data_IF_978091710971
#
_entry.id   IF_978091710971
#
_cell.length_a   1.000
_cell.length_b   1.000
_cell.length_c   1.000
_cell.angle_alpha   90.00
_cell.angle_beta   90.00
_cell.angle_gamma   90.00
#
_symmetry.space_group_name_H-M   'P 1'
#
loop_
_entity.id
_entity.type
_entity.pdbx_description
1 polymer ?
#
# COMPACT_ATOMS: atom_id res chain seq x y z
N UNK A 1 -18.09 -9.68 25.41
CA UNK A 1 -19.17 -8.18 24.67
C UNK A 1 -18.89 -8.01 23.09
N UNK A 2 -20.24 -7.44 22.88
CA UNK A 2 -20.81 -7.73 21.63
C UNK A 2 -20.66 -6.74 20.96
N UNK A 3 -19.92 -6.68 19.49
CA UNK A 3 -20.52 -5.65 18.23
C UNK A 3 -20.86 -6.03 17.14
N UNK A 4 -20.93 -4.79 16.35
CA UNK A 4 -21.65 -4.75 15.23
C UNK A 4 -20.86 -5.41 14.19
N UNK A 5 -19.52 -4.73 14.17
CA UNK A 5 -18.22 -4.24 13.51
C UNK A 5 -17.29 -4.99 14.91
N UNK A 6 -16.33 -6.32 13.89
CA UNK A 6 -14.82 -5.73 14.58
C UNK A 6 -13.68 -5.95 13.47
N UNK A 7 -12.73 -5.00 13.62
CA UNK A 7 -11.63 -4.78 12.00
C UNK A 7 -10.48 -5.20 13.41
N UNK A 8 -10.16 -6.17 12.16
CA UNK A 8 -8.73 -7.25 13.15
C UNK A 8 -7.18 -6.15 12.17
N UNK A 9 -6.68 -5.39 12.80
CA UNK A 9 -5.45 -4.42 12.02
C UNK A 9 -6.30 -3.11 12.20
N UNK A 10 -5.37 -2.23 12.88
CA UNK A 10 -5.60 -1.19 13.30
C UNK A 10 -4.74 0.01 12.81
N UNK A 11 -3.66 -0.47 11.92
CA UNK A 11 -3.31 0.19 10.69
C UNK A 11 -4.11 1.25 9.62
N UNK A 12 -3.27 1.97 8.52
CA UNK A 12 -4.36 2.47 7.69
C UNK A 12 -5.27 2.07 7.10
N UNK A 13 -5.34 0.98 6.73
CA UNK A 13 -6.23 -0.02 6.47
C UNK A 13 -7.67 -0.40 7.06
N UNK A 14 -7.57 -0.87 8.29
CA UNK A 14 -8.88 -0.86 9.54
C UNK A 14 -9.32 0.45 9.72
N UNK A 15 -8.19 1.36 10.15
CA UNK A 15 -8.15 2.89 10.55
C UNK A 15 -9.34 3.46 9.55
N UNK A 16 -9.06 3.28 8.36
CA UNK A 16 -9.60 3.74 6.80
C UNK A 16 -11.13 3.41 6.96
N UNK A 17 -11.42 1.57 6.97
CA UNK A 17 -12.50 1.41 7.17
C UNK A 17 -13.41 1.77 8.26
N UNK A 18 -12.73 1.95 9.52
CA UNK A 18 -13.60 2.56 10.97
C UNK A 18 -14.00 3.80 10.79
N UNK A 19 -13.35 4.64 10.25
CA UNK A 19 -13.24 6.12 9.86
C UNK A 19 -14.55 6.05 8.99
N UNK A 20 -14.39 5.30 7.80
CA UNK A 20 -15.42 6.28 6.35
C UNK A 20 -16.68 4.94 6.92
N UNK A 21 -16.67 3.95 7.82
CA UNK A 21 -18.31 3.39 8.32
C UNK A 21 -18.95 4.73 9.47
N UNK A 22 -18.16 5.17 10.05
CA UNK A 22 -18.91 6.42 10.60
C UNK A 22 -19.07 7.28 9.50
N UNK A 23 -18.51 7.64 8.41
CA UNK A 23 -18.33 8.92 7.55
C UNK A 23 -19.96 8.14 6.63
N UNK A 24 -19.67 7.16 6.64
CA UNK A 24 -21.52 6.50 6.06
C UNK A 24 -22.46 6.72 6.84
N UNK A 25 -22.39 7.15 7.93
CA UNK A 25 -23.71 7.13 9.10
C UNK A 25 -23.56 5.97 9.56
N UNK A 26 -22.90 4.82 9.75
CA UNK A 26 -23.43 3.76 10.78
C UNK A 26 -23.19 4.06 11.91
N UNK A 27 -24.13 3.36 12.93
CA UNK A 27 -24.71 4.18 14.08
C UNK A 27 -24.22 2.62 15.30
N UNK A 28 -23.79 1.68 14.64
CA UNK A 28 -23.55 0.43 15.69
C UNK A 28 -22.58 0.57 16.54
N UNK A 29 -22.01 -0.78 17.06
CA UNK A 29 -20.37 -0.56 17.80
C UNK A 29 -19.47 -1.18 16.66
N UNK A 30 -18.33 -0.79 17.20
CA UNK A 30 -17.39 -1.29 16.34
C UNK A 30 -16.01 -1.22 17.39
N UNK A 31 -15.67 -2.43 16.79
CA UNK A 31 -14.23 -2.57 17.72
C UNK A 31 -12.93 -2.66 16.48
N UNK A 32 -11.95 -1.99 17.01
CA UNK A 32 -10.76 -1.77 16.12
C UNK A 32 -9.86 -2.40 17.05
N UNK A 33 -9.05 -4.16 16.45
CA UNK A 33 -8.47 -4.71 17.55
C UNK A 33 -6.88 -4.37 16.56
N UNK A 34 -6.16 -3.57 17.35
CA UNK A 34 -4.73 -3.96 17.22
C UNK A 34 -3.50 -4.65 18.40
N UNK A 35 -2.63 -5.12 17.46
CA UNK A 35 -1.75 -5.96 18.65
C UNK A 35 -0.76 -5.07 19.08
N UNK A 36 -0.16 -4.26 18.21
CA UNK A 36 0.82 -2.99 18.59
C UNK A 36 0.84 -1.56 18.04
N UNK A 37 0.19 -0.54 19.45
CA UNK A 37 -0.23 0.26 19.17
C UNK A 37 0.97 1.08 19.02
N UNK A 38 1.71 0.88 18.50
CA UNK A 38 2.72 1.95 17.90
C UNK A 38 3.41 1.50 16.80
N UNK A 39 2.52 0.69 16.46
CA UNK A 39 2.73 0.44 14.86
C UNK A 39 4.21 -0.12 14.25
N UNK A 40 5.44 -0.32 15.55
CA UNK A 40 6.30 -0.56 15.54
C UNK A 40 7.09 -1.36 13.92
N UNK A 41 6.00 -2.46 13.66
CA UNK A 41 6.72 -3.55 12.87
C UNK A 41 5.22 -3.43 11.29
N UNK A 42 4.76 -2.32 11.81
CA UNK A 42 3.16 -2.29 10.84
C UNK A 42 3.90 -2.15 9.00
N UNK A 43 3.64 -2.56 8.21
CA UNK A 43 3.64 -2.30 7.03
C UNK A 43 3.42 -0.68 6.42
N UNK A 44 2.44 -0.35 7.26
CA UNK A 44 2.09 1.18 7.46
C UNK A 44 3.55 2.00 7.59
N UNK A 45 3.75 1.76 8.56
CA UNK A 45 5.33 2.68 9.05
C UNK A 45 6.55 2.60 8.71
N UNK A 46 6.38 1.06 8.45
CA UNK A 46 7.65 0.80 7.50
C UNK A 46 8.27 1.04 5.78
N UNK A 47 6.75 1.59 5.44
CA UNK A 47 6.84 1.82 4.16
C UNK A 47 7.29 3.16 3.50
N UNK A 48 7.88 3.27 2.15
CA UNK A 48 8.45 4.13 1.40
C UNK A 48 7.33 5.70 1.82
N UNK A 49 6.37 5.31 2.05
CA UNK A 49 5.32 5.99 1.56
C UNK A 49 4.85 7.40 0.41
N UNK A 50 3.97 6.51 -0.27
CA UNK A 50 4.24 7.20 -1.80
C UNK A 50 2.73 6.64 -2.65
N UNK A 51 2.04 7.78 -3.85
CA UNK A 51 1.22 8.27 -4.22
C UNK A 51 1.52 8.03 -5.44
N UNK A 52 0.81 7.34 -6.63
CA UNK A 52 1.05 7.41 -8.36
C UNK A 52 -0.56 6.87 -8.88
N UNK A 53 -0.56 7.15 -10.22
CA UNK A 53 -1.41 6.60 -10.79
C UNK A 53 -1.25 5.74 -11.54
N UNK A 54 0.44 5.67 -11.74
CA UNK A 54 0.59 4.41 -13.00
C UNK A 54 0.79 3.16 -12.84
N UNK A 55 -0.79 2.70 -12.87
CA UNK A 55 -1.29 1.37 -13.12
C UNK A 55 -1.96 0.85 -14.43
N UNK A 56 -1.59 -0.28 -14.75
CA UNK A 56 -1.93 -1.04 -15.74
C UNK A 56 -3.51 -1.43 -15.38
N UNK A 57 -4.27 -1.69 -14.78
CA UNK A 57 -5.59 -2.00 -14.12
C UNK A 57 -6.50 -0.44 -13.95
N UNK A 58 -7.37 0.12 -14.74
CA UNK A 58 -8.15 1.47 -14.26
C UNK A 58 -8.30 1.28 -12.98
N UNK A 59 -8.84 -0.15 -12.45
CA UNK A 59 -9.52 0.01 -11.22
C UNK A 59 -8.53 0.39 -9.82
N UNK A 60 -7.14 0.20 -10.03
CA UNK A 60 -6.09 0.31 -8.91
C UNK A 60 -5.46 2.31 -9.44
N UNK A 61 -6.03 2.34 -10.33
CA UNK A 61 -5.85 3.93 -10.80
C UNK A 61 -7.05 4.78 -10.36
N UNK A 62 -8.39 4.58 -9.94
CA UNK A 62 -9.25 5.00 -8.93
C UNK A 62 -8.98 4.95 -7.95
N UNK A 63 -8.50 3.76 -7.84
CA UNK A 63 -7.97 3.81 -5.86
C UNK A 63 -7.49 4.53 -5.85
N UNK A 64 -6.41 5.01 -5.94
CA UNK A 64 -5.28 6.15 -6.21
C UNK A 64 -6.03 7.69 -6.48
N UNK A 65 -6.69 7.92 -7.11
CA UNK A 65 -7.20 8.94 -7.50
C UNK A 65 -7.82 9.67 -6.78
N UNK A 66 -9.13 8.60 -5.80
CA UNK A 66 -9.68 8.85 -4.60
C UNK A 66 -8.77 9.46 -3.40
N UNK A 67 -7.83 9.06 -3.37
CA UNK A 67 -6.82 9.12 -1.68
C UNK A 67 -5.86 10.30 -2.55
N UNK A 68 -5.77 10.54 -3.54
CA UNK A 68 -5.01 11.69 -3.94
C UNK A 68 -5.91 13.00 -4.02
N UNK A 69 -7.50 12.74 -4.25
CA UNK A 69 -8.33 13.89 -3.70
C UNK A 69 -8.81 14.02 -2.38
N UNK A 70 -8.20 13.26 -1.15
CA UNK A 70 -8.56 13.52 0.09
C UNK A 70 -7.44 14.40 0.53
N UNK A 71 -6.08 13.87 -0.30
CA UNK A 71 -5.08 14.11 0.39
C UNK A 71 -5.16 15.97 -0.38
N UNK A 72 -5.68 16.78 -1.19
CA UNK A 72 -6.35 17.84 -1.11
C UNK A 72 -6.96 18.47 -0.32
N UNK A 73 -7.70 17.73 0.30
CA UNK A 73 -8.98 18.16 1.30
C UNK A 73 -8.63 17.72 2.89
N UNK A 74 -7.59 17.68 3.12
CA UNK A 74 -7.01 17.01 4.76
C UNK A 74 -7.79 17.92 5.44
N UNK A 75 -7.04 19.18 5.28
CA UNK A 75 -7.69 20.31 6.37
C UNK A 75 -9.20 19.84 6.48
N UNK A 76 -10.10 19.87 5.73
CA UNK A 76 -11.51 20.33 5.23
C UNK A 76 -11.95 18.81 6.28
N UNK A 77 -11.22 17.53 5.98
CA UNK A 77 -11.41 15.89 6.53
C UNK A 77 -11.06 16.15 8.02
N UNK A 78 -10.20 16.56 8.26
CA UNK A 78 -9.22 15.98 9.59
C UNK A 78 -9.30 17.94 10.26
N UNK A 79 -9.53 18.80 9.48
CA UNK A 79 -9.15 19.82 10.55
C UNK A 79 -7.58 20.61 10.03
N UNK A 80 -7.72 22.25 10.16
CA UNK A 80 -7.34 23.49 9.78
C UNK A 80 -5.63 23.12 9.82
N UNK A 81 -5.34 21.79 10.96
CA UNK A 81 -3.69 21.25 10.88
C UNK A 81 -3.47 20.22 10.16
N UNK A 82 -4.19 20.11 10.06
CA UNK A 82 -4.03 18.26 8.78
C UNK A 82 -2.67 18.77 7.94
N UNK A 83 -1.70 17.92 8.22
CA UNK A 83 -1.03 17.75 7.25
C UNK A 83 0.01 16.17 7.47
N UNK A 84 -0.05 16.01 5.77
CA UNK A 84 0.81 14.63 5.62
C UNK A 84 2.27 14.79 5.25
N UNK A 85 2.70 16.20 4.93
CA UNK A 85 3.89 16.45 4.55
C UNK A 85 3.81 16.13 2.77
N UNK A 86 2.80 16.40 2.36
CA UNK A 86 2.86 15.12 0.91
C UNK A 86 3.63 16.26 -0.13
N UNK A 87 4.42 16.04 -0.58
CA UNK A 87 5.77 16.48 -1.71
C UNK A 87 5.09 15.48 -3.41
N UNK A 88 4.70 16.63 -3.88
CA UNK A 88 3.97 16.37 -5.65
C UNK A 88 5.48 16.29 -6.39
N UNK A 89 6.65 15.67 -6.00
CA UNK A 89 7.68 15.57 -6.61
C UNK A 89 7.46 14.70 -8.15
N UNK A 90 6.30 13.91 -8.33
CA UNK A 90 6.01 13.06 -9.54
C UNK A 90 6.51 11.91 -9.39
N UNK A 91 6.61 10.80 -10.21
CA UNK A 91 6.82 9.92 -10.36
C UNK A 91 7.57 9.56 -11.78
N UNK A 92 8.89 9.15 -11.80
CA UNK A 92 9.38 8.68 -13.34
C UNK A 92 9.31 6.89 -13.33
N UNK A 93 8.93 6.20 -14.07
CA UNK A 93 9.33 5.23 -14.37
C UNK A 93 9.60 4.49 -15.52
N UNK A 94 11.16 4.06 -15.62
CA UNK A 94 11.76 4.03 -16.70
C UNK A 94 11.11 2.62 -17.26
N UNK A 95 11.79 2.71 -18.38
CA UNK A 95 11.47 1.45 -19.39
C UNK A 95 12.51 1.11 -20.31
N UNK A 96 13.24 0.05 -20.67
CA UNK A 96 14.08 -0.71 -21.43
C UNK A 96 13.53 -1.16 -22.81
N UNK A 97 14.32 -1.78 -23.99
CA UNK A 97 13.61 -1.78 -25.13
C UNK A 97 12.26 -2.40 -25.08
N UNK A 98 12.26 -4.15 -24.41
CA UNK A 98 11.81 -4.94 -23.65
C UNK A 98 10.35 -4.60 -23.13
N UNK A 99 10.55 -3.36 -21.85
CA UNK A 99 9.37 -3.04 -21.26
C UNK A 99 8.65 -1.66 -22.19
N UNK A 100 9.22 -1.31 -23.04
CA UNK A 100 8.82 -0.27 -24.12
C UNK A 100 7.14 -0.37 -24.07
N UNK A 101 7.12 -1.43 -24.55
CA UNK A 101 5.46 -2.05 -25.37
C UNK A 101 4.32 -1.58 -23.95
N UNK A 102 4.60 -2.27 -23.25
CA UNK A 102 4.20 -1.79 -21.95
C UNK A 102 3.82 -1.05 -21.36
N UNK A 103 5.14 -0.15 -21.49
CA UNK A 103 4.96 1.28 -20.79
C UNK A 103 4.06 2.15 -21.58
N UNK A 104 3.99 1.75 -22.50
CA UNK A 104 3.16 2.40 -23.95
C UNK A 104 1.37 2.25 -23.31
N UNK A 105 0.90 0.73 -23.56
CA UNK A 105 -0.20 0.14 -23.25
C UNK A 105 -0.95 0.96 -21.46
N UNK A 106 0.51 0.91 -20.67
CA UNK A 106 -0.22 1.10 -19.61
C UNK A 106 -0.34 2.93 -18.99
N UNK A 107 0.63 3.75 -20.18
CA UNK A 107 0.40 5.11 -20.17
C UNK A 107 -1.24 5.61 -21.19
N UNK A 108 -1.59 4.66 -22.14
CA UNK A 108 -2.91 4.88 -22.53
C UNK A 108 -3.68 4.28 -21.86
N UNK A 109 -3.65 3.79 -21.04
CA UNK A 109 -4.90 3.06 -19.70
C UNK A 109 -4.97 4.79 -18.96
N UNK A 110 -3.79 4.67 -18.03
CA UNK A 110 -3.54 5.84 -17.53
C UNK A 110 -4.47 7.12 -18.33
N UNK A 111 -3.83 7.58 -18.75
CA UNK A 111 -4.43 9.29 -19.91
C UNK A 111 -5.45 8.84 -19.74
N UNK A 112 -6.49 7.69 -20.06
CA UNK A 112 -8.02 7.19 -20.24
C UNK A 112 -8.73 7.32 -18.73
N UNK A 113 -8.15 6.96 -17.88
CA UNK A 113 -8.64 7.51 -16.71
C UNK A 113 -8.26 9.05 -15.78
N UNK A 114 -7.33 10.08 -17.31
CA UNK A 114 -7.33 10.89 -16.79
C UNK A 114 -6.64 11.72 -15.95
N UNK A 115 -5.65 10.58 -15.96
CA UNK A 115 -3.85 11.11 -15.19
C UNK A 115 -2.87 11.49 -15.39
N UNK A 116 -2.27 12.63 -15.14
CA UNK A 116 -1.38 13.85 -16.03
C UNK A 116 -0.36 13.04 -15.77
N UNK A 117 0.39 12.15 -17.06
CA UNK A 117 1.39 11.61 -17.34
C UNK A 117 1.84 11.38 -18.74
N UNK A 118 2.97 11.93 -18.67
CA UNK A 118 3.69 12.22 -20.22
C UNK A 118 5.01 11.02 -20.11
N UNK A 119 4.55 10.10 -21.48
CA UNK A 119 5.39 9.63 -22.09
C UNK A 119 6.82 10.14 -22.85
N UNK A 120 7.99 9.82 -22.30
CA UNK A 120 8.69 11.02 -23.16
C UNK A 120 9.88 9.58 -23.78
N UNK A 121 10.60 10.02 -24.87
CA UNK A 121 11.37 9.07 -24.99
C UNK A 121 13.55 9.74 -24.21
N UNK A 122 13.98 8.80 -24.29
CA UNK A 122 15.32 8.98 -24.07
C UNK A 122 15.90 10.12 -24.10
N UNK A 123 16.22 10.89 -25.51
CA UNK A 123 16.40 12.46 -25.49
C UNK A 123 15.47 13.39 -24.96
N UNK A 124 14.38 13.40 -24.98
CA UNK A 124 12.83 14.45 -23.91
C UNK A 124 13.56 14.08 -22.80
N UNK A 125 13.55 12.67 -21.63
CA UNK A 125 14.09 12.60 -21.07
C UNK A 125 15.93 13.31 -20.10
N UNK A 126 16.87 13.80 -20.80
CA UNK A 126 17.82 13.89 -21.04
C UNK A 126 17.81 15.51 -21.27
N UNK A 127 16.97 16.31 -21.90
CA UNK A 127 16.20 17.31 -21.77
C UNK A 127 15.74 17.87 -20.31
N UNK A 128 14.99 17.07 -19.99
CA UNK A 128 14.31 17.40 -19.10
C UNK A 128 14.70 17.19 -17.44
N UNK A 129 15.22 16.19 -17.34
CA UNK A 129 16.40 15.79 -16.25
C UNK A 129 17.53 15.81 -16.56
N UNK A 130 18.53 16.51 -16.68
CA UNK A 130 20.07 16.58 -17.26
C UNK A 130 21.15 15.73 -16.26
N UNK A 131 20.56 15.32 -14.90
CA UNK A 131 21.56 14.89 -14.23
C UNK A 131 20.64 13.40 -14.42
N UNK A 132 19.87 12.96 -14.97
CA UNK A 132 19.65 11.28 -15.24
C UNK A 132 20.39 10.71 -16.53
N UNK A 133 21.51 9.77 -15.67
CA UNK A 133 21.87 8.82 -17.44
C UNK A 133 20.32 7.73 -18.23
N UNK A 134 20.26 8.11 -19.68
CA UNK A 134 19.47 7.56 -20.16
C UNK A 134 20.31 5.99 -21.13
N UNK A 135 21.11 5.64 -20.66
CA UNK A 135 21.78 4.61 -20.79
C UNK A 135 21.05 3.44 -20.81
N UNK A 136 20.82 2.59 -21.90
CA UNK A 136 19.85 1.22 -21.71
C UNK A 136 18.29 1.84 -21.82
N UNK A 137 17.99 3.38 -21.73
CA UNK A 137 16.24 3.40 -21.14
C UNK A 137 15.83 3.81 -22.88
N UNK A 138 15.08 3.10 -23.06
CA UNK A 138 13.95 3.73 -24.39
C UNK A 138 12.88 4.86 -23.96
N UNK A 139 12.29 4.84 -23.42
CA UNK A 139 11.52 6.06 -22.36
C UNK A 139 11.29 5.75 -20.91
N UNK A 140 10.40 6.76 -20.87
CA UNK A 140 9.78 7.24 -19.36
C UNK A 140 8.65 7.67 -19.52
N UNK A 141 7.59 7.27 -18.42
CA UNK A 141 6.68 7.40 -18.02
C UNK A 141 6.69 8.63 -16.75
N UNK A 142 6.43 9.59 -16.50
CA UNK A 142 6.55 10.82 -15.87
C UNK A 142 5.13 11.20 -15.46
N UNK A 143 4.70 11.09 -13.86
CA UNK A 143 3.64 11.97 -13.71
C UNK A 143 3.57 13.77 -13.09
N UNK A 144 3.10 14.11 -14.42
CA UNK A 144 3.57 15.40 -13.90
C UNK A 144 2.54 16.06 -12.76
N UNK A 145 2.27 15.82 -12.12
CA UNK A 145 1.15 16.16 -11.30
C UNK A 145 0.34 14.99 -10.41
N UNK A 146 0.12 14.60 -9.19
CA UNK A 146 -0.82 13.69 -8.73
C UNK A 146 -0.07 13.00 -7.81
N UNK A 147 1.57 12.84 -8.20
CA UNK A 147 1.79 12.04 -7.84
C UNK A 147 3.41 12.38 -6.64
N UNK A 148 3.83 11.67 -6.20
CA UNK A 148 5.03 11.96 -5.32
C UNK A 148 4.85 10.83 -3.69
N UNK A 149 5.23 11.61 -2.67
CA UNK A 149 5.49 11.04 -0.75
C UNK A 149 4.85 12.15 -0.42
N UNK A 150 4.54 11.17 0.91
CA UNK A 150 4.03 12.36 2.08
C UNK A 150 4.58 11.18 3.58
N UNK A 151 4.49 11.39 4.33
CA UNK A 151 4.37 10.51 5.88
C UNK A 151 3.37 9.62 6.07
N UNK A 152 3.97 8.67 5.91
CA UNK A 152 3.04 7.38 6.57
C UNK A 152 2.59 7.30 7.71
N UNK A 153 3.20 8.20 8.92
CA UNK A 153 3.07 8.16 10.16
C UNK A 153 1.60 9.76 10.39
N UNK A 154 1.91 10.48 9.92
CA UNK A 154 1.01 11.61 10.04
C UNK A 154 -0.24 11.34 9.13
N UNK A 155 -0.03 10.57 7.83
CA UNK A 155 -1.41 9.86 7.54
C UNK A 155 -2.56 8.98 8.94
N UNK A 156 -1.39 7.79 9.27
CA UNK A 156 -2.46 6.82 9.71
C UNK A 156 -2.70 7.68 10.95
N UNK A 157 -1.89 8.91 11.50
CA UNK A 157 -1.90 9.38 12.95
C UNK A 157 -3.15 10.40 12.64
N UNK A 158 -3.49 10.94 11.70
CA UNK A 158 -5.07 12.00 11.12
C UNK A 158 -6.13 10.57 11.67
N UNK A 159 -6.32 9.93 10.13
CA UNK A 159 -6.71 8.69 10.61
C UNK A 159 -7.87 8.24 12.51
N UNK A 160 -6.01 7.71 13.36
CA UNK A 160 -6.85 7.38 14.31
C UNK A 160 -7.20 8.44 15.58
N UNK A 161 -7.01 9.87 15.09
CA UNK A 161 -7.01 11.14 15.76
C UNK A 161 -8.11 11.08 15.91
N UNK A 162 -9.14 11.43 14.46
CA UNK A 162 -10.35 11.21 13.77
C UNK A 162 -11.19 10.06 14.41
N UNK A 163 -10.64 9.18 14.65
CA UNK A 163 -11.41 7.92 14.96
C UNK A 163 -11.90 7.70 17.00
N UNK A 164 -10.84 8.76 17.28
CA UNK A 164 -11.40 9.14 19.02
C UNK A 164 -12.41 9.57 18.97
N UNK A 165 -12.93 10.46 18.20
CA UNK A 165 -14.07 11.37 18.12
C UNK A 165 -14.96 10.74 17.88
N UNK A 166 -15.06 9.65 17.33
CA UNK A 166 -16.50 9.04 16.79
C UNK A 166 -16.73 7.57 16.96
N UNK A 167 -16.71 7.38 18.44
CA UNK A 167 -17.01 5.81 19.17
C UNK A 167 -16.77 4.58 18.62
N UNK A 168 -15.43 4.70 18.46
CA UNK A 168 -14.57 3.48 17.94
C UNK A 168 -13.79 2.91 18.85
N UNK A 169 -14.30 1.60 19.71
CA UNK A 169 -13.39 1.02 20.18
C UNK A 169 -11.99 0.63 20.27
N UNK A 170 -11.14 0.75 20.79
CA UNK A 170 -9.39 0.20 20.31
C UNK A 170 -9.37 -0.66 21.50
N UNK A 171 -8.89 -1.64 20.81
CA UNK A 171 -8.91 -2.37 21.61
C UNK A 171 -7.15 -3.12 21.01
N UNK A 172 -6.23 -3.35 22.20
CA UNK A 172 -5.08 -3.71 22.18
C UNK A 172 -5.09 -5.20 22.77
N UNK A 173 -4.65 -5.82 21.95
CA UNK A 173 -4.76 -8.02 21.42
C UNK A 173 -4.25 -8.00 20.41
N UNK A 174 -3.71 -9.35 20.37
CA UNK A 174 -3.44 -10.56 19.42
C UNK A 174 -5.26 -11.14 19.58
N UNK A 175 -5.49 -11.31 18.21
CA UNK A 175 -6.61 -11.94 17.69
C UNK A 175 -5.69 -13.35 17.59
N UNK A 176 -6.95 -14.53 18.21
CA UNK A 176 -5.86 -16.11 18.70
C UNK A 176 -7.14 -16.56 17.72
N UNK A 177 -8.63 -16.64 17.52
CA UNK A 177 -9.29 -17.50 17.29
C UNK A 177 -10.25 -16.69 17.00
N UNK A 178 -11.50 -17.11 15.35
CA UNK A 178 -12.55 -16.84 15.24
C UNK A 178 -13.36 -17.75 14.76
N UNK A 179 -14.38 -18.05 16.21
CA UNK A 179 -15.59 -18.91 16.01
C UNK A 179 -16.53 -18.80 14.49
N UNK A 180 -17.31 -19.45 14.37
CA UNK A 180 -18.11 -19.74 13.12
C UNK A 180 -19.19 -20.64 13.19
N UNK A 181 -20.30 -20.25 13.24
CA UNK A 181 -21.52 -21.38 13.17
C UNK A 181 -21.78 -21.47 11.68
N UNK A 182 -21.60 -22.89 10.98
CA UNK A 182 -21.68 -23.20 9.80
C UNK A 182 -21.15 -21.55 8.65
N UNK A 183 -21.60 -21.08 7.63
CA UNK A 183 -21.41 -19.87 7.01
C UNK A 183 -21.34 -18.35 7.31
N UNK A 184 -21.28 -18.42 8.87
CA UNK A 184 -21.19 -17.26 9.79
C UNK A 184 -19.95 -16.89 10.59
N UNK A 185 -19.77 -16.05 10.88
CA UNK A 185 -18.33 -15.95 11.92
C UNK A 185 -19.52 -15.39 13.22
N UNK A 186 -19.28 -15.65 13.94
CA UNK A 186 -19.71 -15.52 15.48
C UNK A 186 -19.53 -14.46 16.74
N UNK A 187 -18.02 -14.47 16.38
CA UNK A 187 -16.66 -14.29 17.69
C UNK A 187 -15.70 -14.24 16.95
N UNK A 188 -14.25 -13.21 17.97
CA UNK A 188 -12.98 -13.22 17.79
C UNK A 188 -12.66 -13.73 19.23
N UNK A 189 -11.72 -14.38 19.35
CA UNK A 189 -11.03 -14.29 20.73
C UNK A 189 -9.34 -13.79 20.32
N UNK A 190 -9.83 -13.46 21.67
CA UNK A 190 -8.23 -12.34 22.01
C UNK A 190 -7.31 -12.91 22.80
N UNK A 191 -6.48 -12.80 22.46
CA UNK A 191 -4.58 -13.32 23.38
C UNK A 191 -5.00 -13.30 24.75
N UNK A 192 -5.46 -11.95 25.87
CA UNK A 192 -5.79 -12.09 26.54
C UNK A 192 -7.06 -12.46 27.93
N UNK A 193 -7.79 -13.98 26.80
CA UNK A 193 -8.69 -14.49 27.09
C UNK A 193 -10.42 -14.09 26.88
N UNK A 194 -10.55 -12.90 26.72
CA UNK A 194 -11.55 -12.08 26.35
C UNK A 194 -12.21 -12.94 24.77
N UNK A 195 -13.40 -12.84 24.74
CA UNK A 195 -14.25 -12.60 23.01
C UNK A 195 -15.30 -11.75 22.65
N UNK A 196 -15.02 -11.59 21.68
CA UNK A 196 -16.01 -10.16 21.28
C UNK A 196 -17.23 -11.51 20.44
N UNK A 197 -18.36 -10.97 20.52
CA UNK A 197 -19.17 -11.47 19.41
C UNK A 197 -18.91 -10.35 18.30
N UNK A 198 -19.02 -10.91 17.11
CA UNK A 198 -19.03 -10.22 15.76
C UNK A 198 -19.92 -10.19 15.12
N UNK A 199 -21.21 -8.71 14.52
CA UNK A 199 -21.75 -9.19 13.79
C UNK A 199 -21.37 -8.75 12.24
N UNK A 200 -20.11 -8.34 11.80
CA UNK A 200 -19.68 -8.46 10.84
C UNK A 200 -17.74 -8.78 10.78
N UNK A 201 -16.69 -9.37 10.68
CA UNK A 201 -15.42 -9.29 10.87
C UNK A 201 -14.83 -8.88 9.76
N UNK A 202 -13.71 -7.59 10.21
CA UNK A 202 -12.82 -7.26 8.77
C UNK A 202 -11.33 -7.37 8.78
N UNK A 203 -10.71 -8.39 7.89
CA UNK A 203 -9.38 -9.01 8.39
C UNK A 203 -8.58 -7.70 7.37
N UNK A 204 -8.05 -6.74 8.39
CA UNK A 204 -7.00 -5.43 7.95
C UNK A 204 -5.84 -6.33 8.04
N UNK A 205 -5.59 -7.35 8.59
CA UNK A 205 -4.36 -7.76 9.11
C UNK A 205 -2.53 -7.41 8.42
N UNK A 206 -3.06 -6.90 7.26
CA UNK A 206 -1.76 -6.77 6.80
C UNK A 206 -1.12 -7.96 6.18
N UNK A 207 0.35 -8.16 6.62
CA UNK A 207 0.80 -9.75 6.59
C UNK A 207 0.78 -10.68 7.03
N UNK A 208 -0.30 -10.24 7.92
CA UNK A 208 -1.12 -11.78 8.73
C UNK A 208 -2.18 -11.97 8.09
N UNK A 209 -2.81 -11.10 7.37
CA UNK A 209 -3.63 -11.42 6.48
C UNK A 209 -4.31 -12.89 6.45
N UNK A 210 -3.41 -14.02 5.88
CA UNK A 210 -3.81 -15.04 5.70
C UNK A 210 -3.96 -16.05 6.99
N UNK A 211 -3.31 -15.83 7.76
CA UNK A 211 -3.12 -16.44 9.02
C UNK A 211 -4.65 -16.02 10.01
N UNK A 212 -5.23 -14.28 9.82
CA UNK A 212 -5.99 -14.18 10.25
C UNK A 212 -7.45 -15.09 9.74
N UNK A 213 -7.15 -15.11 8.24
CA UNK A 213 -8.46 -15.87 7.15
C UNK A 213 -8.37 -17.65 7.59
N UNK A 214 -6.93 -17.80 7.88
CA UNK A 214 -7.12 -19.43 8.58
C UNK A 214 -7.73 -19.73 9.83
N UNK A 215 -7.90 -18.75 10.45
CA UNK A 215 -8.59 -18.50 12.09
C UNK A 215 -10.03 -18.88 11.91
N UNK A 216 -10.51 -18.56 10.79
CA UNK A 216 -11.85 -18.53 10.17
C UNK A 216 -12.06 -19.85 9.60
N UNK A 217 -10.98 -20.54 9.23
CA UNK A 217 -11.11 -22.04 8.63
C UNK A 217 -11.35 -21.37 6.78
N UNK A 218 -10.84 -20.20 6.82
CA UNK A 218 -10.74 -19.51 5.06
C UNK A 218 -9.39 -19.49 4.65
N UNK A 219 -8.88 -19.78 3.21
CA UNK A 219 -7.71 -19.45 2.93
C UNK A 219 -7.76 -18.55 2.09
N UNK A 220 -6.65 -18.00 1.78
CA UNK A 220 -5.96 -16.88 1.72
C UNK A 220 -4.65 -16.75 1.07
N UNK A 221 -4.24 -15.92 -0.30
CA UNK A 221 -2.79 -16.80 -0.50
C UNK A 221 -2.07 -15.17 -0.26
N UNK A 222 -2.34 -14.46 0.66
CA UNK A 222 -1.61 -13.69 1.22
C UNK A 222 -0.29 -13.81 2.52
N UNK A 223 0.53 -13.38 2.26
CA UNK A 223 1.76 -14.02 3.27
C UNK A 223 2.47 -12.70 3.36
N UNK A 224 3.62 -12.69 4.71
CA UNK A 224 4.64 -11.65 4.72
C UNK A 224 5.32 -11.71 3.57
N UNK A 225 5.87 -10.43 2.99
CA UNK A 225 7.21 -10.72 2.12
C UNK A 225 8.37 -9.17 2.79
N UNK A 226 9.42 -9.73 3.02
CA UNK A 226 10.26 -8.82 3.69
C UNK A 226 11.07 -7.63 2.34
N UNK A 227 11.18 -6.84 2.64
CA UNK A 227 11.19 -5.68 1.94
C UNK A 227 12.33 -4.70 2.34
N UNK A 228 13.21 -4.17 2.07
CA UNK A 228 14.64 -3.06 2.69
C UNK A 228 14.66 -1.96 1.91
N UNK A 229 14.76 -1.07 2.59
CA UNK A 229 14.90 0.37 3.00
C UNK A 229 16.01 1.05 2.89
N UNK A 230 16.78 1.52 2.46
CA UNK A 230 18.13 2.09 2.83
C UNK A 230 18.24 3.59 2.69
N UNK A 231 18.84 4.18 3.07
CA UNK A 231 18.89 6.05 3.38
C UNK A 231 20.14 6.60 3.36
N UNK A 232 20.54 7.15 2.47
CA UNK A 232 22.29 7.76 2.34
C UNK A 232 21.85 9.13 1.76
N UNK A 233 23.31 9.48 2.05
CA UNK A 233 23.61 11.09 1.58
C UNK A 233 24.38 11.12 0.69
N UNK A 234 23.96 12.19 -0.28
CA UNK A 234 24.86 12.51 -1.72
C UNK A 234 25.11 13.79 -1.85
N UNK A 235 25.88 14.77 -2.11
CA UNK A 235 26.37 15.85 -2.24
C UNK A 235 25.55 16.31 -3.08
N UNK A 236 25.29 15.76 -4.31
CA UNK A 236 24.50 16.29 -4.96
C UNK A 236 23.17 16.47 -4.91
N UNK A 237 22.23 17.51 -5.09
CA UNK A 237 20.31 17.87 -4.69
C UNK A 237 20.15 18.09 -6.14
N UNK A 238 18.43 16.78 -6.36
CA UNK A 238 18.27 17.70 -7.13
C UNK A 238 16.60 18.14 -6.95
N UNK A 239 16.19 19.18 -7.35
CA UNK A 239 15.04 19.77 -6.61
C UNK A 239 13.92 19.53 -7.51
N UNK A 240 14.11 19.09 -8.52
CA UNK A 240 13.54 18.67 -9.80
C UNK A 240 13.12 16.60 -10.13
N UNK A 241 13.93 15.96 -9.03
CA UNK A 241 14.00 14.56 -9.14
C UNK A 241 12.52 14.12 -8.28
N UNK A 242 12.07 13.22 -9.24
CA UNK A 242 10.81 12.61 -9.12
C UNK A 242 11.39 11.20 -8.32
N UNK A 243 10.26 10.59 -7.59
CA UNK A 243 10.25 9.07 -7.34
C UNK A 243 10.80 8.49 -8.39
N UNK A 244 12.16 7.83 -9.03
CA UNK A 244 12.78 7.13 -9.98
C UNK A 244 12.59 5.81 -9.65
N UNK A 245 11.77 5.02 -10.88
CA UNK A 245 12.12 3.50 -10.83
C UNK A 245 12.82 3.16 -11.94
N UNK A 246 13.85 2.12 -11.85
CA UNK A 246 14.48 1.57 -13.18
C UNK A 246 13.93 0.63 -13.55
N UNK A 247 14.39 0.21 -14.79
CA UNK A 247 13.82 -0.86 -15.13
C UNK A 247 14.06 -2.50 -14.29
N UNK A 248 15.03 -2.27 -13.47
CA UNK A 248 15.32 -3.63 -12.55
C UNK A 248 14.62 -3.76 -11.63
N UNK A 249 13.65 -2.64 -11.37
CA UNK A 249 12.59 -2.84 -9.99
C UNK A 249 13.33 -1.51 -8.86
N UNK A 250 14.63 -1.41 -8.83
CA UNK A 250 15.22 -0.19 -8.10
C UNK A 250 14.66 0.67 -8.07
N UNK A 251 13.93 1.62 -7.09
CA UNK A 251 13.29 3.03 -6.52
C UNK A 251 14.70 3.48 -5.92
N UNK A 252 14.25 4.86 -5.89
CA UNK A 252 14.89 5.90 -5.51
C UNK A 252 14.36 7.34 -4.98
N UNK A 253 14.21 7.67 -4.30
CA UNK A 253 13.98 9.30 -4.15
C UNK A 253 14.46 10.10 -3.19
N UNK A 254 14.15 11.84 -3.16
CA UNK A 254 14.77 12.70 -2.39
C UNK A 254 13.56 12.51 -1.25
N UNK A 255 14.55 13.24 0.30
CA UNK A 255 13.90 12.78 1.01
C UNK A 255 14.46 14.19 2.17
N UNK A 256 14.32 15.30 2.45
CA UNK A 256 15.44 16.36 3.07
C UNK A 256 16.21 16.40 2.17
N UNK A 257 17.25 16.29 3.38
CA UNK A 257 18.68 16.19 2.95
C UNK A 257 19.55 14.99 2.50
N UNK A 258 18.34 13.91 2.49
CA UNK A 258 19.03 12.68 1.94
C UNK A 258 18.08 12.07 0.67
N UNK A 259 18.65 10.44 0.82
CA UNK A 259 17.47 9.84 -0.77
C UNK A 259 17.40 8.92 0.41
N UNK A 260 15.99 8.37 -0.06
CA UNK A 260 15.99 6.77 0.13
C UNK A 260 15.68 5.90 -1.20
N UNK A 261 15.96 4.33 -0.58
CA UNK A 261 16.11 3.29 -2.42
C UNK A 261 15.54 2.38 -1.17
N UNK A 262 15.49 1.51 -2.42
CA UNK A 262 14.51 0.02 -2.55
C UNK A 262 14.60 -0.84 -3.55
N UNK A 263 14.25 -2.01 -3.21
CA UNK A 263 13.60 -2.97 -4.56
C UNK A 263 14.88 -3.84 -4.45
N UNK A 264 14.83 -4.80 -5.80
CA UNK A 264 15.60 -5.63 -6.46
C UNK A 264 15.94 -7.11 -5.30
N UNK A 265 15.02 -6.79 -4.56
CA UNK A 265 14.67 -8.66 -4.39
C UNK A 265 14.98 -9.42 -5.30
N UNK A 266 15.33 -10.75 -5.26
CA UNK A 266 15.73 -11.24 -6.51
C UNK A 266 14.13 -12.36 -6.36
N UNK A 267 13.31 -12.78 -7.18
CA UNK A 267 12.41 -13.66 -7.07
C UNK A 267 12.91 -14.89 -6.56
N UNK A 268 13.81 -15.20 -7.18
CA UNK A 268 14.45 -16.36 -6.46
C UNK A 268 14.64 -16.60 -4.69
N UNK A 269 13.88 -16.70 -4.51
CA UNK A 269 14.49 -17.19 -2.60
C UNK A 269 13.55 -15.88 -2.53
N UNK A 270 12.54 -15.29 -3.20
CA UNK A 270 11.40 -14.39 -1.90
C UNK A 270 10.25 -15.74 -1.53
N UNK A 271 10.38 -15.75 -0.30
CA UNK A 271 9.68 -16.11 0.43
C UNK A 271 8.98 -15.94 1.56
N UNK A 272 7.57 -16.26 2.47
CA UNK A 272 7.20 -15.61 3.25
C UNK A 272 8.59 -15.95 4.83
N UNK A 273 9.35 -14.46 5.19
CA UNK A 273 10.46 -14.55 5.80
C UNK A 273 9.71 -15.23 7.53
N UNK A 274 10.59 -15.47 8.18
CA UNK A 274 10.69 -15.59 9.70
C UNK A 274 9.72 -14.68 10.46
N UNK A 275 8.66 -14.81 11.10
CA UNK A 275 7.37 -13.32 11.37
C UNK A 275 8.75 -11.94 12.25
N UNK A 276 9.54 -12.85 12.53
CA UNK A 276 10.16 -11.63 13.59
C UNK A 276 11.46 -11.62 13.07
N UNK A 277 11.63 -11.73 11.79
CA UNK A 277 12.91 -11.02 10.81
C UNK A 277 12.62 -9.95 10.27
N UNK A 278 13.25 -8.91 10.88
CA UNK A 278 13.18 -7.40 10.57
C UNK A 278 14.74 -6.79 10.33
N UNK A 279 15.35 -8.21 10.47
CA UNK A 279 17.17 -7.75 10.39
C UNK A 279 17.22 -7.28 8.71
N UNK A 280 17.97 -6.06 8.77
CA UNK A 280 18.01 -5.30 6.91
C UNK A 280 19.11 -6.53 6.91
N UNK A 281 19.37 -6.67 5.24
CA UNK A 281 20.25 -7.29 4.23
C UNK A 281 21.06 -6.37 3.67
N UNK A 282 21.97 -5.89 4.37
CA UNK A 282 22.15 -5.15 4.14
C UNK A 282 23.74 -5.24 2.48
N UNK A 283 24.47 -6.53 2.59
CA UNK A 283 25.03 -6.65 0.73
C UNK A 283 24.12 -6.28 -0.05
N UNK A 284 22.46 -5.87 -0.10
CA UNK A 284 21.71 -5.77 -1.16
C UNK A 284 21.84 -4.29 -1.69
N UNK A 285 22.10 -3.58 -0.91
CA UNK A 285 22.64 -2.37 -1.00
C UNK A 285 24.03 -2.56 -1.51
N UNK A 286 24.94 -2.52 -1.19
CA UNK A 286 26.32 -2.86 -1.91
C UNK A 286 26.55 -3.42 -3.17
N UNK A 287 25.96 -4.71 -3.39
CA UNK A 287 26.08 -5.69 -4.25
C UNK A 287 24.99 -5.97 -5.16
N UNK A 288 23.72 -4.51 -5.02
CA UNK A 288 22.69 -4.55 -6.62
C UNK A 288 22.28 -3.59 -6.47
N UNK A 289 22.22 -2.76 -5.30
CA UNK A 289 21.21 -1.19 -5.62
C UNK A 289 22.19 -0.45 -5.87
N UNK A 290 23.33 -0.16 -5.58
CA UNK A 290 24.00 1.23 -5.81
C UNK A 290 24.92 1.38 -6.83
N UNK A 291 25.04 -0.24 -7.34
CA UNK A 291 25.62 -0.52 -9.05
C UNK A 291 24.77 0.74 -10.40
N UNK A 292 23.34 -0.07 -9.61
CA UNK A 292 22.14 0.71 -10.42
C UNK A 292 21.99 1.88 -10.45
N UNK A 293 21.94 2.51 -9.36
CA UNK A 293 21.57 3.81 -8.76
C UNK A 293 23.11 5.27 -9.37
N UNK A 294 24.40 4.33 -9.34
CA UNK A 294 25.43 5.01 -10.07
C UNK A 294 25.36 4.87 -11.67
N UNK A 295 25.05 4.01 -11.78
CA UNK A 295 24.62 3.86 -13.68
C UNK A 295 23.43 4.97 -13.88
N UNK A 296 22.52 5.15 -13.16
CA UNK A 296 21.07 5.76 -13.51
C UNK A 296 21.63 7.31 -12.96
N UNK A 297 22.23 7.92 -12.37
CA UNK A 297 22.81 8.91 -11.66
C UNK A 297 24.46 9.46 -11.41
N UNK A 298 24.85 9.66 -12.37
CA UNK A 298 26.41 9.25 -12.47
C UNK A 298 27.13 10.16 -11.28
N UNK A 299 26.25 10.94 -10.60
CA UNK A 299 26.73 11.78 -9.28
C UNK A 299 26.51 11.14 -8.22
N UNK A 300 26.04 9.60 -8.01
CA UNK A 300 25.44 8.45 -7.15
C UNK A 300 26.74 7.48 -7.13
N UNK A 301 27.72 7.67 -7.65
CA UNK A 301 29.42 6.90 -7.71
C UNK A 301 29.95 7.38 -6.48
N UNK A 302 29.46 8.22 -6.08
CA UNK A 302 30.14 8.80 -4.31
C UNK A 302 29.00 9.21 -3.13
N UNK A 303 28.02 7.68 -3.35
CA UNK A 303 27.39 7.99 -1.97
C UNK A 303 27.82 7.73 -0.61
N UNK A 304 27.11 8.20 0.61
CA UNK A 304 27.53 7.16 1.77
C UNK A 304 26.05 6.50 2.47
N UNK A 305 26.10 5.27 2.74
CA UNK A 305 24.77 4.96 3.49
C UNK A 305 24.45 5.58 4.83
N UNK A 306 23.25 5.61 5.33
CA UNK A 306 23.85 6.14 7.32
C UNK A 306 22.48 5.43 7.71
N UNK A 307 21.55 5.04 7.31
CA UNK A 307 20.03 4.09 7.86
C UNK A 307 19.76 3.08 6.76
N UNK A 308 19.17 1.61 7.41
CA UNK A 308 18.34 1.41 7.14
C UNK A 308 17.27 0.40 7.84
N UNK A 309 15.98 -0.10 7.04
CA UNK A 309 15.34 -0.67 8.09
C UNK A 309 14.89 -1.76 7.04
N UNK A 310 14.27 -3.20 7.71
CA UNK A 310 13.54 -3.88 6.77
C UNK A 310 11.87 -4.13 7.28
N UNK A 311 10.84 -3.95 7.01
CA UNK A 311 9.83 -4.16 7.33
C UNK A 311 9.10 -5.53 6.16
N UNK A 312 7.95 -5.43 6.37
CA UNK A 312 6.96 -6.49 6.07
C UNK A 312 5.65 -6.66 5.16
N UNK A 313 5.52 -6.51 3.90
CA UNK A 313 4.24 -5.85 3.10
C UNK A 313 3.27 -7.52 2.81
N UNK A 314 2.23 -7.36 2.76
CA UNK A 314 1.35 -8.29 2.95
C UNK A 314 0.76 -8.64 0.80
N UNK A 315 2.05 -9.74 0.40
CA UNK A 315 2.01 -10.07 -0.57
C UNK A 315 1.29 -11.36 -0.65
N UNK A 316 0.25 -10.90 -2.18
CA UNK A 316 -0.78 -11.63 -2.77
C UNK A 316 -0.18 -13.02 -3.29
N UNK A 317 0.16 -13.91 -3.14
CA UNK A 317 0.95 -14.95 -4.08
C UNK A 317 0.14 -15.18 -5.72
N UNK A 318 -0.94 -14.97 -5.74
CA UNK A 318 -1.75 -15.58 -7.03
C UNK A 318 -1.45 -14.06 -8.42
N UNK A 319 -1.75 -12.94 -7.56
CA UNK A 319 -1.68 -11.81 -8.31
C UNK A 319 -0.87 -10.28 -7.82
N UNK A 320 -0.23 -10.47 -6.82
CA UNK A 320 0.06 -9.63 -6.05
C UNK A 320 -1.00 -8.03 -6.26
N UNK A 321 -2.41 -9.00 -6.08
CA UNK A 321 -3.34 -7.43 -6.63
C UNK A 321 -4.46 -7.51 -5.06
N UNK A 322 -5.27 -6.40 -4.24
CA UNK A 322 -5.59 -6.83 -3.55
C UNK A 322 -7.48 -7.53 -3.34
N UNK A 323 -7.20 -8.14 -2.50
CA UNK A 323 -8.76 -9.05 -1.71
C UNK A 323 -9.52 -7.85 -1.36
N UNK A 324 -10.81 -7.64 -1.42
CA UNK A 324 -11.66 -6.77 -1.32
C UNK A 324 -12.93 -6.91 -1.17
N UNK A 325 -13.60 -7.13 -0.07
CA UNK A 325 -15.03 -6.94 0.03
C UNK A 325 -15.49 -8.91 0.79
N UNK A 326 -16.65 -9.34 0.65
CA UNK A 326 -17.14 -10.56 1.18
C UNK A 326 -16.59 -11.75 1.08
N UNK A 327 -16.03 -12.62 2.12
CA UNK A 327 -16.16 -13.91 1.14
C UNK A 327 -17.73 -14.92 0.58
N UNK A 328 -17.44 -15.34 -0.76
CA UNK A 328 -18.80 -15.65 -1.25
C UNK A 328 -19.58 -16.77 -0.01
N UNK A 329 -19.09 -17.83 0.56
CA UNK A 329 -19.68 -18.27 1.20
C UNK A 329 -19.81 -17.74 2.97
N UNK A 330 -19.36 -17.01 3.46
CA UNK A 330 -19.10 -16.20 4.57
C UNK A 330 -19.06 -14.74 4.55
N UNK A 331 -20.15 -14.76 4.45
CA UNK A 331 -20.66 -13.19 3.79
C UNK A 331 -20.37 -12.32 4.45
N UNK A 332 -20.00 -12.37 5.92
CA UNK A 332 -19.84 -11.53 7.05
C UNK A 332 -18.38 -11.56 7.02
N UNK A 333 -17.76 -12.32 6.61
CA UNK A 333 -16.18 -12.25 6.75
C UNK A 333 -15.76 -11.19 5.76
N UNK A 334 -14.97 -10.05 5.91
CA UNK A 334 -14.87 -9.19 4.94
C UNK A 334 -13.32 -9.07 4.81
N UNK A 335 -12.74 -9.18 3.50
CA UNK A 335 -11.32 -8.96 3.44
C UNK A 335 -10.97 -7.48 2.97
N UNK A 336 -9.83 -6.97 3.01
CA UNK A 336 -9.01 -5.64 2.94
C UNK A 336 -7.69 -5.87 2.78
N UNK A 337 -7.14 -6.60 1.73
CA UNK A 337 -5.91 -7.14 1.73
C UNK A 337 -5.18 -7.66 0.77
N UNK A 338 -3.82 -7.68 1.04
CA UNK A 338 -2.82 -8.69 -0.32
C UNK A 338 -2.43 -7.49 -1.38
N UNK A 339 -2.56 -5.80 -1.15
CA UNK A 339 -2.26 -5.11 -1.85
C UNK A 339 -0.54 -4.87 -2.08
N UNK A 340 0.41 -5.55 -1.76
CA UNK A 340 1.76 -5.89 -2.73
C UNK A 340 2.20 -5.40 -3.04
N UNK A 341 2.40 -3.76 -2.28
CA UNK A 341 2.92 -2.69 -2.19
C UNK A 341 2.27 -1.23 -2.01
N UNK A 342 1.34 -1.05 -2.49
CA UNK A 342 0.28 -0.53 -2.94
C UNK A 342 -0.42 0.44 -1.67
N UNK A 343 -0.98 -0.72 -0.86
CA UNK A 343 -1.70 -0.49 0.82
C UNK A 343 -2.09 0.89 1.46
N UNK A 344 -1.07 1.47 1.54
CA UNK A 344 -1.01 2.69 1.72
C UNK A 344 -1.65 3.82 1.26
N UNK A 345 -1.90 4.01 -0.26
CA UNK A 345 -1.87 4.98 -1.18
C UNK A 345 -3.27 4.41 -0.97
N UNK A 346 -4.03 3.05 -1.20
CA UNK A 346 -5.59 2.52 -1.53
C UNK A 346 -6.10 2.23 -0.16
N UNK A 347 -5.61 2.47 1.04
CA UNK A 347 -6.35 2.02 1.82
C UNK A 347 -7.37 3.03 2.27
N UNK A 348 -7.30 4.47 2.12
CA UNK A 348 -8.78 5.43 2.08
C UNK A 348 -9.82 4.93 1.41
N UNK A 349 -9.32 4.95 -0.29
CA UNK A 349 -10.85 4.27 -0.98
C UNK A 349 -11.18 2.67 -0.80
N UNK A 350 -10.48 1.90 -0.32
CA UNK A 350 -11.14 0.44 -0.03
C UNK A 350 -11.64 0.59 1.30
N UNK A 351 -11.20 1.51 2.56
CA UNK A 351 -11.85 1.51 3.49
C UNK A 351 -13.56 2.58 3.45
N UNK A 352 -13.49 2.88 2.43
CA UNK A 352 -14.85 3.98 1.99
C UNK A 352 -15.27 3.10 1.30
N UNK A 353 -14.71 2.28 0.50
CA UNK A 353 -16.21 1.20 -0.37
C UNK A 353 -16.45 0.03 0.36
N UNK A 354 -15.87 -0.11 1.17
CA UNK A 354 -16.14 -1.57 1.92
C UNK A 354 -17.24 -0.48 3.26
N UNK A 355 -17.13 0.52 3.73
CA UNK A 355 -18.01 1.39 5.17
C UNK A 355 -19.35 1.28 3.90
N UNK A 356 -19.34 1.73 2.33
CA UNK A 356 -20.50 1.89 1.45
C UNK A 356 -21.31 0.50 1.26
N UNK A 357 -19.89 -0.54 1.01
CA UNK A 357 -20.83 -1.98 1.01
C UNK A 357 -21.49 -2.78 2.07
N UNK A 358 -20.83 -2.37 3.86
CA UNK A 358 -21.22 -2.52 4.85
C UNK A 358 -22.94 -1.61 4.92
N UNK A 359 -23.12 -0.72 4.50
CA UNK A 359 -24.15 0.42 5.15
C UNK A 359 -24.80 0.20 4.28
N UNK A 360 -24.94 0.32 2.50
CA UNK A 360 -25.58 0.62 2.06
C UNK A 360 -25.64 -0.71 0.37
N UNK A 361 -25.08 -1.90 1.11
CA UNK A 361 -25.69 -3.04 0.89
C UNK A 361 -24.41 -2.95 -1.12
N UNK A 362 -23.81 -1.89 -1.30
CA UNK A 362 -23.01 -1.84 -2.62
C UNK A 362 -22.14 -0.67 -2.83
N UNK A 363 -20.99 -0.92 -3.46
CA UNK A 363 -19.80 -0.17 -3.70
C UNK A 363 -20.76 1.12 -4.25
N UNK A 364 -19.93 2.45 -4.22
CA UNK A 364 -20.81 3.40 -4.19
C UNK A 364 -19.90 4.52 -5.29
N UNK A 365 -19.11 5.16 -4.79
CA UNK A 365 -17.81 6.00 -5.17
C UNK A 365 -16.55 5.24 -5.87
N UNK A 366 -15.91 4.09 -5.87
CA UNK A 366 -14.95 3.15 -6.69
C UNK A 366 -15.76 1.95 -6.57
N UNK A 367 -15.83 0.97 -7.34
CA UNK A 367 -16.31 -0.18 -7.85
C UNK A 367 -15.24 -1.18 -7.24
N UNK A 368 -15.51 -1.68 -6.42
CA UNK A 368 -13.88 -2.82 -6.12
C UNK A 368 -14.34 -4.45 -6.19
N UNK A 369 -15.64 -4.32 -7.34
CA UNK A 369 -16.42 -6.12 -7.73
C UNK A 369 -14.87 -6.62 -8.13
N UNK A 370 -14.10 -5.90 -9.12
CA UNK A 370 -13.28 -6.73 -9.52
C UNK A 370 -11.89 -7.14 -8.81
N UNK A 371 -11.59 -6.84 -7.26
CA UNK A 371 -10.97 -7.23 -6.13
C UNK A 371 -11.37 -8.87 -5.66
N UNK A 372 -12.70 -8.84 -5.61
CA UNK A 372 -13.60 -9.87 -4.94
C UNK A 372 -12.87 -11.37 -5.08
N UNK A 373 -13.00 -11.71 -3.76
CA UNK A 373 -12.61 -13.17 -3.26
C UNK A 373 -12.94 -14.09 -4.34
N UNK A 374 -14.25 -14.13 -5.12
CA UNK A 374 -14.51 -15.20 -5.76
C UNK A 374 -13.22 -15.40 -6.88
N UNK A 375 -12.50 -14.47 -7.48
CA UNK A 375 -11.54 -14.54 -8.41
C UNK A 375 -10.34 -15.80 -7.93
N UNK A 376 -10.11 -15.29 -6.23
CA UNK A 376 -9.44 -15.85 -5.74
C UNK A 376 -9.94 -17.90 -5.91
N UNK A 377 -11.08 -17.95 -5.32
CA UNK A 377 -11.16 -19.41 -5.39
C UNK A 377 -11.38 -19.78 -6.21
N UNK A 378 -11.49 -19.14 -7.56
CA UNK A 378 -11.42 -19.17 -8.79
C UNK A 378 -9.85 -19.76 -9.92
N UNK A 379 -8.79 -19.29 -8.49
CA UNK A 379 -7.43 -19.17 -9.69
C UNK A 379 -7.33 -18.26 -11.01
N UNK A 380 -8.25 -16.81 -10.93
CA UNK A 380 -8.37 -16.15 -12.04
C UNK A 380 -6.85 -14.60 -11.25
N UNK A 381 -6.64 -14.99 -11.86
CA UNK A 381 -5.21 -13.44 -11.55
C UNK A 381 -5.88 -12.29 -12.02
N UNK A 382 -5.78 -11.38 -11.54
CA UNK A 382 -5.77 -9.68 -11.82
C UNK A 382 -4.60 -8.77 -11.45
N UNK A 383 -4.04 -9.25 -12.16
CA UNK A 383 -2.22 -8.91 -12.32
C UNK A 383 -2.40 -7.87 -12.46
N UNK A 384 -0.79 -6.54 -12.24
CA UNK A 384 -0.82 -6.02 -12.50
C UNK A 384 0.29 -5.99 -13.73
N UNK A 385 0.62 -5.12 -14.80
CA UNK A 385 2.02 -5.27 -15.14
C UNK A 385 3.36 -4.06 -15.57
N UNK A 386 3.89 -4.47 -15.08
CA UNK A 386 5.17 -3.43 -14.89
C UNK A 386 5.06 -2.79 -14.03
N UNK A 387 4.28 -2.78 -13.03
CA UNK A 387 4.21 -1.68 -11.85
C UNK A 387 5.42 -1.80 -10.27
N UNK A 388 5.63 -1.14 -9.95
CA UNK A 388 6.66 -0.98 -8.96
C UNK A 388 6.43 -2.06 -7.36
#
# INVERSE_FOLDING_TARGET
MRYNIVIIGGAIVGSSVAYYLREQGFSGTIALVERDPQFTHAATTLSMASIRQQFSIPENIRLSQFTLKLFRRLKEEFGADADIGFREGGYLILAGEDGLPILKSNHEAQMAEGADIVLEDADQLTRRFPWLSTEGISAGAYGRTGEGWFDAHAMLTLFRKALRQKKVDFIIADVTAIARDGNRVTGVSLGNGETLEAGIVVNAAGPNAGKVAAMAGLELPVEPRKRNVFVFEAREKYADMPLLVDPSGIYVRPEGSVYLTGGAEPEEGDRAPDPGDFEVNWPLFEEVIWPVLATRIPAFEAIKPTRAWAGHYDYNTLDQNAVIGPHPEVGNFLFANGFSGHGLQQAPAVGKALAELIVHGGYRTVDCSAFGYGRVAEGRAFRELNVI
#
